data_IF_604591550334
#
_entry.id   IF_604591550334
#
_cell.length_a   1.000
_cell.length_b   1.000
_cell.length_c   1.000
_cell.angle_alpha   90.00
_cell.angle_beta   90.00
_cell.angle_gamma   90.00
#
_symmetry.space_group_name_H-M   'P 1'
#
loop_
_entity.id
_entity.type
_entity.pdbx_description
1 polymer ?
#
# COMPACT_ATOMS: atom_id res chain seq x y z
N UNK A 1 9.55 71.13 -12.80
CA UNK A 1 9.58 70.56 -11.58
C UNK A 1 8.47 69.51 -11.27
N UNK A 2 8.65 68.30 -11.97
CA UNK A 2 7.58 67.10 -11.75
C UNK A 2 8.18 66.04 -10.54
N UNK A 3 7.54 65.96 -9.47
CA UNK A 3 7.53 65.09 -8.24
C UNK A 3 7.62 63.75 -9.07
N UNK A 4 8.34 62.92 -8.66
CA UNK A 4 8.77 60.96 -9.07
C UNK A 4 8.04 60.83 -7.83
N UNK A 5 6.97 60.15 -7.81
CA UNK A 5 6.70 59.20 -6.81
C UNK A 5 7.74 58.03 -6.59
N UNK A 6 8.35 57.22 -5.25
CA UNK A 6 8.44 56.30 -5.36
C UNK A 6 7.59 55.13 -5.42
N UNK A 7 7.69 54.01 -6.28
CA UNK A 7 6.63 52.69 -6.49
C UNK A 7 7.26 52.14 -4.86
N UNK A 8 5.59 52.11 -3.99
CA UNK A 8 6.03 51.65 -3.10
C UNK A 8 5.64 50.05 -3.84
N UNK A 9 6.93 49.45 -3.04
CA UNK A 9 6.91 47.21 -3.55
C UNK A 9 5.64 47.27 -2.57
N UNK A 10 5.00 46.67 -3.53
CA UNK A 10 3.83 45.15 -2.75
C UNK A 10 4.16 44.28 -2.13
N UNK A 11 4.55 44.42 -0.79
CA UNK A 11 4.43 44.03 0.22
C UNK A 11 3.47 43.17 0.79
N UNK A 12 2.17 43.42 -0.16
CA UNK A 12 1.18 41.73 0.34
C UNK A 12 1.87 40.65 0.23
N UNK A 13 1.97 39.66 1.77
CA UNK A 13 2.52 38.93 2.20
C UNK A 13 1.83 37.41 0.63
N UNK A 14 2.01 37.00 0.25
CA UNK A 14 1.51 36.31 -0.67
C UNK A 14 1.24 34.79 0.25
N UNK A 15 -0.57 34.98 -0.35
CA UNK A 15 -1.12 34.41 0.02
C UNK A 15 -1.19 32.92 0.59
N UNK A 16 -0.50 32.55 1.63
CA UNK A 16 0.11 31.42 1.91
C UNK A 16 -1.34 30.93 1.95
N UNK A 17 -1.41 29.66 1.00
CA UNK A 17 -2.73 28.87 0.88
C UNK A 17 -2.78 28.28 2.09
N UNK A 18 -4.26 28.37 2.51
CA UNK A 18 -4.60 27.53 3.83
C UNK A 18 -4.22 26.54 4.12
N UNK A 19 -3.48 25.73 5.09
CA UNK A 19 -2.87 24.47 4.98
C UNK A 19 -3.65 23.46 4.91
N UNK A 20 -3.63 22.26 4.17
CA UNK A 20 -4.73 21.45 4.35
C UNK A 20 -5.15 20.94 5.35
N UNK A 21 -6.93 20.79 5.40
CA UNK A 21 -7.72 19.97 6.91
C UNK A 21 -7.05 18.92 7.05
N UNK A 22 -6.55 18.94 8.23
CA UNK A 22 -6.61 17.03 9.10
C UNK A 22 -7.46 16.21 8.37
N UNK A 23 -6.84 15.08 7.92
CA UNK A 23 -7.39 13.81 7.58
C UNK A 23 -8.59 13.24 8.25
N UNK A 24 -9.02 13.00 8.08
CA UNK A 24 -10.16 12.39 9.60
C UNK A 24 -9.60 10.80 9.83
N UNK A 25 -8.93 10.86 11.17
CA UNK A 25 -8.62 10.12 11.67
C UNK A 25 -9.57 9.24 12.44
N UNK A 26 -9.96 7.90 11.78
CA UNK A 26 -10.67 6.81 12.38
C UNK A 26 -10.52 6.60 14.06
N UNK A 27 -11.63 6.57 14.78
CA UNK A 27 -11.77 6.34 16.59
C UNK A 27 -10.29 5.57 16.80
N UNK A 28 -9.56 6.15 18.22
CA UNK A 28 -8.63 5.35 18.76
C UNK A 28 -8.69 3.72 18.66
N UNK A 29 -10.40 3.21 19.33
CA UNK A 29 -10.29 1.92 19.09
C UNK A 29 -10.82 1.42 17.85
N UNK A 30 -10.95 2.07 16.61
CA UNK A 30 -11.55 1.28 15.80
C UNK A 30 -9.72 0.80 15.26
N UNK A 31 -9.00 1.88 15.33
CA UNK A 31 -7.63 1.45 14.84
C UNK A 31 -6.34 0.75 15.90
N UNK A 32 -7.18 0.94 16.65
CA UNK A 32 -5.97 -0.53 17.51
C UNK A 32 -6.92 -1.94 17.89
N UNK A 33 -8.26 -1.66 17.51
CA UNK A 33 -8.81 -2.95 17.06
C UNK A 33 -8.94 -3.76 15.66
N UNK A 34 -8.97 -3.23 14.45
CA UNK A 34 -8.93 -3.38 13.49
C UNK A 34 -7.74 -4.62 13.16
N UNK A 35 -6.32 -4.50 13.33
CA UNK A 35 -5.36 -5.20 13.06
C UNK A 35 -5.44 -6.24 14.08
N UNK A 36 -5.77 -6.36 14.96
CA UNK A 36 -5.62 -8.33 16.14
C UNK A 36 -6.87 -8.34 15.41
N UNK A 37 -8.08 -8.04 15.69
CA UNK A 37 -9.35 -8.11 15.17
C UNK A 37 -9.36 -9.26 13.39
N UNK A 38 -8.55 -8.26 12.31
CA UNK A 38 -8.40 -8.46 11.26
C UNK A 38 -7.78 -10.14 10.92
N UNK A 39 -6.00 -9.87 11.59
CA UNK A 39 -5.26 -11.26 12.12
C UNK A 39 -6.51 -12.30 12.60
N UNK A 40 -6.25 -12.13 13.88
CA UNK A 40 -7.60 -13.63 14.05
C UNK A 40 -8.34 -13.92 12.87
N UNK A 41 -9.55 -13.24 12.52
CA UNK A 41 -10.13 -13.62 11.70
C UNK A 41 -9.14 -14.33 10.40
N UNK A 42 -9.05 -13.75 9.42
CA UNK A 42 -7.64 -14.33 8.43
C UNK A 42 -6.89 -15.41 8.92
N UNK A 43 -6.82 -15.66 10.08
CA UNK A 43 -6.26 -17.18 10.66
C UNK A 43 -6.95 -18.02 10.80
N UNK A 44 -7.90 -17.75 11.56
CA UNK A 44 -9.47 -18.41 11.41
C UNK A 44 -10.41 -18.42 9.85
N UNK A 45 -10.32 -17.68 9.12
CA UNK A 45 -10.80 -18.14 8.12
C UNK A 45 -9.80 -19.41 7.10
N UNK A 46 -8.62 -19.12 7.22
CA UNK A 46 -7.54 -19.79 6.72
C UNK A 46 -7.82 -21.51 7.08
N UNK A 47 -7.94 -21.75 9.09
CA UNK A 47 -8.07 -22.48 9.26
C UNK A 47 -9.76 -23.23 9.32
N UNK A 48 -10.68 -22.69 9.26
CA UNK A 48 -11.99 -22.80 8.87
C UNK A 48 -11.85 -23.76 6.95
N UNK A 49 -11.60 -22.90 6.61
CA UNK A 49 -11.19 -23.07 4.86
C UNK A 49 -10.49 -24.72 4.97
N UNK A 50 -9.24 -24.74 5.73
CA UNK A 50 -8.77 -25.99 5.57
C UNK A 50 -9.49 -27.18 6.16
N UNK A 51 -10.51 -26.74 7.11
CA UNK A 51 -11.53 -28.34 7.78
C UNK A 51 -12.32 -28.06 6.95
N UNK A 52 -12.81 -26.95 6.00
CA UNK A 52 -13.88 -27.39 5.10
C UNK A 52 -13.60 -27.52 4.10
N UNK A 53 -11.99 -28.38 3.65
CA UNK A 53 -11.85 -28.96 2.53
C UNK A 53 -12.13 -27.78 1.24
N UNK A 54 -11.98 -26.81 1.80
CA UNK A 54 -11.86 -26.12 0.86
C UNK A 54 -9.43 -25.18 0.21
N UNK A 55 -9.95 -24.95 -1.04
CA UNK A 55 -8.68 -24.38 -2.17
C UNK A 55 -8.00 -23.23 -0.59
N UNK A 56 -7.38 -23.63 -0.14
CA UNK A 56 -6.70 -22.94 0.99
C UNK A 56 -5.79 -21.43 0.34
N UNK A 57 -5.28 -21.87 -0.31
CA UNK A 57 -4.65 -21.05 -0.82
C UNK A 57 -4.96 -19.49 -1.87
N UNK A 58 -6.10 -20.43 -2.58
CA UNK A 58 -7.51 -19.58 -2.93
C UNK A 58 -8.04 -18.41 -1.90
N UNK A 59 -8.72 -19.00 -0.09
CA UNK A 59 -9.00 -18.75 0.33
C UNK A 59 -7.96 -17.31 0.56
N UNK A 60 -7.00 -17.40 1.39
CA UNK A 60 -6.03 -16.98 1.51
C UNK A 60 -5.38 -15.66 0.43
N UNK A 61 -5.81 -16.07 -0.96
CA UNK A 61 -5.22 -14.65 -1.99
C UNK A 61 -6.73 -13.80 -1.68
N UNK A 62 -8.02 -14.68 -1.71
CA UNK A 62 -9.39 -13.29 -1.67
C UNK A 62 -8.90 -12.69 -0.52
N UNK A 63 -8.74 -13.09 1.00
CA UNK A 63 -8.49 -12.80 2.33
C UNK A 63 -7.84 -11.51 2.05
N UNK A 64 -6.49 -11.58 1.49
CA UNK A 64 -5.05 -10.66 1.57
C UNK A 64 -5.81 -9.31 0.11
N UNK A 65 -6.98 -10.09 -1.11
CA UNK A 65 -7.15 -9.03 -1.94
C UNK A 65 -8.19 -7.91 -0.91
N UNK A 66 -9.20 -8.62 -0.09
CA UNK A 66 -9.97 -7.97 0.19
C UNK A 66 -9.27 -7.30 1.85
N UNK A 67 -8.73 -7.07 2.35
CA UNK A 67 -7.80 -6.50 3.43
C UNK A 67 -7.29 -5.47 2.53
N UNK A 68 -6.55 -5.93 1.45
CA UNK A 68 -5.90 -4.55 0.71
C UNK A 68 -6.55 -3.57 -0.07
N UNK A 69 -7.84 -4.12 -0.27
CA UNK A 69 -8.69 -3.39 -1.18
C UNK A 69 -9.45 -2.43 -0.06
N UNK A 70 -10.28 -2.58 0.81
CA UNK A 70 -10.70 -2.11 1.35
C UNK A 70 -9.69 -0.79 2.61
N UNK A 71 -8.34 -1.76 3.28
CA UNK A 71 -7.17 -0.28 3.86
C UNK A 71 -6.69 -0.20 2.72
N UNK A 72 -6.21 -0.25 1.74
CA UNK A 72 -5.87 0.36 0.48
C UNK A 72 -6.22 1.42 0.03
N UNK A 73 -8.06 1.46 -0.61
CA UNK A 73 -8.69 2.51 -0.53
C UNK A 73 -8.65 3.53 0.28
N UNK A 74 -7.97 3.09 1.70
CA UNK A 74 -8.35 4.14 2.32
C UNK A 74 -7.28 5.02 2.30
N UNK A 75 -5.80 4.05 2.27
CA UNK A 75 -4.52 4.80 2.36
C UNK A 75 -4.92 5.68 0.80
N UNK A 76 -5.06 5.32 -0.11
CA UNK A 76 -4.90 6.17 -1.80
C UNK A 76 -5.55 6.98 -1.54
N UNK A 77 -6.92 7.39 -0.82
CA UNK A 77 -7.53 8.28 -0.69
C UNK A 77 -6.47 9.18 -0.04
N UNK A 78 -6.26 9.00 1.23
CA UNK A 78 -5.35 9.93 2.14
C UNK A 78 -4.16 10.24 1.31
N UNK A 79 -3.62 9.66 1.03
CA UNK A 79 -2.31 9.76 -0.09
C UNK A 79 -2.14 10.75 -1.12
N UNK A 80 -3.31 10.80 -1.48
CA UNK A 80 -3.83 11.57 -2.75
C UNK A 80 -4.12 12.97 -2.44
N UNK A 81 -4.66 12.85 -1.11
CA UNK A 81 -5.25 14.51 -0.62
C UNK A 81 -4.18 14.94 0.14
N UNK A 82 -3.26 14.20 1.01
CA UNK A 82 -2.25 14.42 2.35
C UNK A 82 -0.66 14.40 2.01
N UNK A 83 -0.47 13.60 0.75
CA UNK A 83 0.68 12.73 0.56
C UNK A 83 1.33 12.07 1.77
N UNK A 84 0.22 11.56 2.22
CA UNK A 84 0.81 10.26 3.42
C UNK A 84 0.40 9.12 3.35
N UNK A 85 0.62 7.81 3.68
CA UNK A 85 0.23 7.05 3.88
C UNK A 85 0.39 6.69 5.64
N UNK A 86 -0.90 6.43 6.04
CA UNK A 86 -1.56 6.56 7.46
C UNK A 86 -1.10 5.03 8.18
N UNK A 87 -0.02 5.46 8.99
CA UNK A 87 1.17 3.99 9.53
C UNK A 87 -0.21 3.08 10.14
N UNK A 88 -0.96 3.76 11.05
CA UNK A 88 -2.01 2.47 11.55
C UNK A 88 -2.84 1.67 10.60
N UNK A 89 -2.98 1.89 9.75
CA UNK A 89 -3.29 0.90 8.27
C UNK A 89 -2.82 0.27 7.95
N UNK A 90 -1.33 0.59 7.67
CA UNK A 90 -0.12 -0.08 7.19
C UNK A 90 0.00 -1.23 8.02
N UNK A 91 -0.26 -0.90 9.56
CA UNK A 91 0.06 -1.83 10.32
C UNK A 91 -1.38 -2.43 10.40
N UNK A 92 -2.00 -2.44 10.56
CA UNK A 92 -3.37 -3.42 10.38
C UNK A 92 -3.30 -4.38 9.22
N UNK A 93 -2.97 -3.89 8.19
CA UNK A 93 -2.90 -4.39 7.11
C UNK A 93 -1.69 -5.29 7.21
N UNK A 94 -0.46 -5.16 7.63
CA UNK A 94 0.45 -6.46 8.12
C UNK A 94 0.30 -7.68 9.48
N UNK A 95 -0.79 -6.57 9.86
CA UNK A 95 -1.23 -7.85 11.68
C UNK A 95 -2.60 -8.83 10.67
N UNK A 96 -3.18 -8.29 9.37
CA UNK A 96 -4.01 -9.39 8.91
C UNK A 96 -3.14 -10.07 7.87
N UNK A 97 -1.87 -9.78 6.96
CA UNK A 97 -1.29 -10.68 6.05
C UNK A 97 -0.59 -11.52 7.47
N UNK A 98 -0.18 -11.51 8.65
CA UNK A 98 0.75 -12.22 9.49
C UNK A 98 -0.54 -13.28 9.91
N UNK A 99 -1.18 -13.03 10.23
CA UNK A 99 -2.57 -13.82 11.08
C UNK A 99 -2.71 -14.68 9.69
N UNK A 100 -3.30 -14.29 8.57
CA UNK A 100 -3.41 -15.43 7.16
C UNK A 100 -2.44 -16.10 6.88
N UNK A 101 -0.55 -15.71 6.99
CA UNK A 101 0.71 -16.32 6.90
C UNK A 101 0.77 -17.46 8.29
N UNK A 102 0.04 -17.15 9.36
CA UNK A 102 0.48 -17.85 10.53
C UNK A 102 -0.77 -19.02 10.43
N UNK A 103 -2.18 -18.86 9.52
CA UNK A 103 -2.99 -20.00 9.37
C UNK A 103 -2.60 -20.41 8.38
N UNK A 104 -2.01 -20.30 7.14
CA UNK A 104 -1.24 -21.11 6.14
C UNK A 104 -0.52 -22.23 7.15
N UNK A 105 0.50 -21.40 7.93
CA UNK A 105 1.91 -22.23 9.00
C UNK A 105 0.97 -23.39 9.61
N UNK A 106 0.06 -22.95 10.21
CA UNK A 106 -0.75 -23.92 11.08
C UNK A 106 -1.79 -25.05 10.44
N UNK A 107 -2.42 -24.96 9.43
CA UNK A 107 -2.81 -25.66 8.28
C UNK A 107 -2.00 -26.61 7.08
N UNK A 108 -0.71 -26.41 7.34
CA UNK A 108 0.00 -27.44 6.64
C UNK A 108 0.81 -26.94 5.05
N UNK A 109 0.62 -25.35 5.25
CA UNK A 109 1.13 -24.47 4.31
C UNK A 109 2.31 -23.81 4.73
N UNK A 110 2.84 -24.74 5.40
CA UNK A 110 4.12 -23.87 5.95
C UNK A 110 5.22 -23.16 4.96
N UNK A 111 5.55 -24.11 3.92
CA UNK A 111 6.27 -23.34 2.92
C UNK A 111 5.94 -22.37 2.32
N UNK A 112 4.58 -22.03 2.01
CA UNK A 112 4.07 -20.54 1.23
C UNK A 112 4.17 -19.52 2.26
N UNK A 113 3.80 -19.99 3.76
CA UNK A 113 3.73 -18.96 4.62
C UNK A 113 5.64 -18.52 4.80
N UNK A 114 6.13 -19.28 4.52
CA UNK A 114 7.82 -18.58 4.59
C UNK A 114 8.18 -18.34 3.39
N UNK A 115 7.42 -19.01 2.27
CA UNK A 115 8.28 -17.82 1.15
C UNK A 115 7.40 -16.33 1.02
N UNK A 116 6.24 -16.55 1.75
CA UNK A 116 5.70 -14.92 2.33
C UNK A 116 6.69 -14.58 2.52
N UNK A 117 7.45 -14.56 3.48
CA UNK A 117 8.45 -14.11 4.89
C UNK A 117 9.32 -14.15 4.07
N UNK A 118 10.06 -14.54 3.56
CA UNK A 118 11.22 -14.30 2.41
C UNK A 118 11.19 -13.66 1.54
N UNK A 119 9.94 -13.21 0.79
CA UNK A 119 9.76 -11.98 -0.09
C UNK A 119 9.53 -11.06 0.85
N UNK A 120 8.79 -10.98 1.86
CA UNK A 120 8.88 -9.58 2.62
C UNK A 120 9.99 -9.08 3.17
N UNK A 121 10.96 -9.92 3.31
CA UNK A 121 12.28 -9.53 4.00
C UNK A 121 13.05 -8.94 2.47
N UNK A 122 12.96 -9.34 1.51
CA UNK A 122 13.86 -9.03 0.38
C UNK A 122 13.10 -7.83 -0.30
N UNK A 123 11.62 -7.61 -0.11
CA UNK A 123 10.76 -6.48 -0.22
C UNK A 123 11.23 -5.54 0.72
N UNK A 124 11.47 -5.39 1.94
CA UNK A 124 11.90 -4.45 3.01
C UNK A 124 13.21 -3.93 2.37
N UNK A 125 13.92 -5.43 2.40
CA UNK A 125 15.53 -4.50 1.95
C UNK A 125 16.20 -4.06 0.45
N UNK A 126 14.83 -4.48 -0.34
CA UNK A 126 15.17 -3.95 -1.57
C UNK A 126 14.67 -2.10 -1.41
N UNK A 127 13.16 -1.98 -0.76
CA UNK A 127 13.05 -0.57 -0.84
C UNK A 127 13.40 0.09 -0.09
N UNK A 128 13.89 -0.09 1.31
CA UNK A 128 14.64 0.16 2.25
C UNK A 128 15.72 0.83 1.57
N UNK A 129 17.08 0.44 1.02
CA UNK A 129 17.96 0.43 0.27
C UNK A 129 17.19 2.04 -0.77
N UNK A 130 16.28 1.85 -1.44
CA UNK A 130 16.28 2.43 -2.61
C UNK A 130 15.70 3.95 -1.59
N UNK A 131 15.18 3.65 -0.54
CA UNK A 131 14.63 4.73 0.19
C UNK A 131 15.64 5.75 0.68
N UNK A 132 16.91 5.01 1.13
CA UNK A 132 17.72 5.82 1.88
C UNK A 132 18.63 6.62 0.28
N UNK A 133 18.89 5.50 -0.52
CA UNK A 133 19.10 6.66 -2.02
C UNK A 133 18.36 7.98 -2.46
N UNK A 134 17.29 8.07 -1.58
CA UNK A 134 16.17 9.16 -2.35
C UNK A 134 15.19 8.52 -3.25
N UNK A 135 15.12 7.53 -4.04
CA UNK A 135 14.08 6.67 -4.90
C UNK A 135 12.75 6.39 -4.46
N UNK A 136 12.35 6.03 -3.18
CA UNK A 136 11.25 5.98 -3.05
C UNK A 136 10.87 6.61 -1.15
N UNK A 137 9.50 6.82 -0.85
CA UNK A 137 9.06 7.13 0.37
C UNK A 137 8.97 6.28 1.28
N UNK A 138 9.48 6.66 2.37
CA UNK A 138 9.36 5.16 3.79
C UNK A 138 7.56 4.98 4.15
N UNK A 139 6.90 5.22 3.48
CA UNK A 139 5.32 5.65 3.13
C UNK A 139 5.26 4.09 2.27
N UNK A 140 5.69 4.12 1.32
CA UNK A 140 5.87 2.95 0.06
C UNK A 140 6.12 2.02 0.37
N UNK A 141 7.81 2.08 1.42
CA UNK A 141 8.45 1.20 1.83
C UNK A 141 7.42 0.04 2.68
N UNK A 142 6.88 0.96 3.75
CA UNK A 142 6.12 0.25 5.04
C UNK A 142 4.72 -0.60 4.08
N UNK A 143 4.18 0.19 3.15
CA UNK A 143 3.10 -0.53 2.37
C UNK A 143 3.03 -1.96 1.93
N UNK A 144 4.29 -1.37 0.49
CA UNK A 144 4.84 -2.95 -0.11
C UNK A 144 5.69 -3.69 0.66
N UNK A 145 6.42 -3.54 1.61
CA UNK A 145 6.38 -4.13 2.74
C UNK A 145 5.46 -5.64 3.36
N UNK A 146 4.50 -4.98 3.62
CA UNK A 146 3.22 -5.78 4.56
C UNK A 146 2.38 -6.18 3.17
N UNK A 147 2.17 -6.11 2.56
CA UNK A 147 1.69 -6.55 1.18
C UNK A 147 2.38 -7.79 0.71
N UNK A 148 3.89 -7.53 0.65
CA UNK A 148 4.68 -8.76 0.38
C UNK A 148 4.48 -9.81 0.99
N UNK A 149 4.14 -9.68 2.00
CA UNK A 149 3.96 -11.07 2.90
C UNK A 149 2.84 -11.65 2.44
N UNK A 150 1.58 -11.10 2.07
CA UNK A 150 0.32 -12.06 1.37
C UNK A 150 0.75 -12.80 0.40
N UNK A 151 1.03 -11.32 -0.95
CA UNK A 151 1.49 -11.83 -2.25
C UNK A 151 2.38 -12.80 -2.67
N UNK A 152 3.48 -12.73 -1.85
CA UNK A 152 4.60 -13.55 -1.66
C UNK A 152 4.67 -15.24 -1.26
N UNK A 153 3.78 -15.00 -0.81
CA UNK A 153 2.73 -17.09 -0.36
C UNK A 153 2.74 -17.41 -2.15
N UNK A 154 2.70 -16.49 -2.51
CA UNK A 154 2.25 -17.22 -3.83
C UNK A 154 3.53 -16.99 -5.09
N UNK A 155 4.10 -16.37 -4.40
CA UNK A 155 5.34 -17.01 -5.04
C UNK A 155 6.51 -15.36 -5.83
N UNK A 156 7.66 -15.29 -5.45
CA UNK A 156 8.58 -13.92 -5.71
C UNK A 156 7.37 -13.13 -7.27
N UNK A 157 7.23 -14.20 -8.20
CA UNK A 157 6.59 -13.61 -9.42
C UNK A 157 5.35 -13.02 -9.62
N UNK A 158 4.45 -13.31 -8.63
CA UNK A 158 3.87 -12.76 -8.30
C UNK A 158 3.81 -10.65 -7.71
N UNK A 159 4.70 -11.02 -6.25
CA UNK A 159 5.45 -10.04 -6.06
C UNK A 159 6.30 -8.99 -7.25
N UNK A 160 7.22 -9.47 -7.91
CA UNK A 160 7.30 -8.68 -9.27
C UNK A 160 6.21 -8.06 -10.00
N UNK A 161 5.23 -8.98 -10.34
CA UNK A 161 3.76 -8.48 -11.27
C UNK A 161 3.52 -7.27 -10.75
N UNK A 162 3.16 -7.20 -9.34
CA UNK A 162 2.84 -6.26 -8.38
C UNK A 162 3.38 -5.07 -8.72
N UNK A 163 4.60 -4.82 -8.09
CA UNK A 163 5.88 -4.04 -8.22
C UNK A 163 5.55 -3.37 -9.54
N UNK A 164 5.68 -4.10 -10.74
CA UNK A 164 6.08 -3.77 -12.27
C UNK A 164 5.06 -2.95 -12.27
N UNK A 165 3.67 -3.83 -11.66
CA UNK A 165 2.19 -2.81 -12.87
C UNK A 165 2.14 -1.68 -11.51
N UNK A 166 2.34 -1.86 -11.05
CA UNK A 166 1.96 -0.35 -9.97
C UNK A 166 3.21 1.06 -10.14
N UNK A 167 4.48 0.73 -10.40
CA UNK A 167 4.98 1.43 -11.26
C UNK A 167 4.98 1.86 -13.00
N UNK A 168 4.18 1.00 -13.52
CA UNK A 168 3.96 1.56 -14.82
C UNK A 168 2.18 1.96 -14.61
N UNK A 169 1.63 1.55 -13.70
CA UNK A 169 0.35 2.56 -13.21
C UNK A 169 0.82 4.42 -13.07
N UNK A 170 1.41 4.03 -11.99
CA UNK A 170 2.17 5.45 -11.33
C UNK A 170 2.91 6.46 -12.51
N UNK A 171 3.66 5.57 -13.90
CA UNK A 171 4.16 6.06 -14.73
C UNK A 171 2.69 6.78 -15.98
N UNK A 172 2.38 5.68 -15.96
CA UNK A 172 1.49 6.21 -17.25
C UNK A 172 0.02 7.53 -16.60
N UNK A 173 -0.23 7.34 -15.62
CA UNK A 173 -1.47 7.99 -14.69
C UNK A 173 -0.95 8.99 -13.91
N UNK A 174 0.30 9.18 -13.41
CA UNK A 174 1.19 10.05 -12.39
C UNK A 174 1.47 10.73 -12.96
N UNK A 175 3.05 10.18 -13.62
CA UNK A 175 3.95 10.78 -13.99
C UNK A 175 4.10 11.69 -15.08
N UNK A 176 3.57 10.75 -16.17
CA UNK A 176 3.70 11.16 -17.52
C UNK A 176 2.88 12.41 -17.62
N UNK A 177 1.58 12.44 -17.13
CA UNK A 177 0.33 13.59 -17.71
C UNK A 177 1.13 15.21 -16.50
N UNK A 178 1.83 14.70 -15.10
CA UNK A 178 2.34 15.44 -14.59
C UNK A 178 3.67 15.94 -15.76
N UNK A 179 4.61 15.48 -16.19
CA UNK A 179 5.30 15.98 -16.86
C UNK A 179 4.58 16.82 -18.44
N UNK A 180 3.36 16.44 -18.67
CA UNK A 180 2.99 16.66 -19.54
C UNK A 180 2.39 18.25 -19.74
N UNK A 181 2.15 18.30 -18.42
CA UNK A 181 1.40 19.51 -17.71
C UNK A 181 2.50 20.50 -17.45
N UNK A 182 3.73 20.37 -17.75
CA UNK A 182 5.26 21.45 -16.91
C UNK A 182 4.72 20.94 -15.72
N UNK A 183 4.68 20.39 -14.70
CA UNK A 183 4.55 20.02 -12.94
C UNK A 183 5.62 19.05 -12.90
N UNK A 184 7.04 19.65 -12.91
CA UNK A 184 8.05 18.56 -12.72
C UNK A 184 8.41 17.95 -11.55
N UNK A 185 8.25 19.17 -10.51
CA UNK A 185 8.59 18.87 -9.16
C UNK A 185 7.08 18.67 -8.69
N UNK A 186 5.91 18.05 -8.72
CA UNK A 186 5.03 18.01 -7.79
C UNK A 186 5.14 16.67 -7.86
N UNK A 187 4.63 16.05 -6.15
CA UNK A 187 5.24 14.95 -6.34
C UNK A 187 4.18 13.78 -5.97
N UNK A 188 4.12 13.00 -6.85
CA UNK A 188 2.97 12.03 -7.10
C UNK A 188 3.08 10.72 -6.15
N UNK A 189 1.26 10.86 -5.94
CA UNK A 189 0.80 10.21 -4.97
C UNK A 189 0.83 8.63 -5.26
N UNK A 190 1.85 8.06 -4.40
CA UNK A 190 2.46 6.05 -5.02
C UNK A 190 1.57 5.43 -4.48
N UNK A 191 0.66 5.68 -2.98
CA UNK A 191 -0.06 4.50 -2.82
C UNK A 191 -1.21 3.71 -3.64
N UNK A 192 -1.77 5.27 -4.15
CA UNK A 192 -3.18 4.44 -5.38
C UNK A 192 -2.36 3.71 -6.54
N UNK A 193 -1.04 3.64 -7.00
CA UNK A 193 -0.62 3.06 -8.26
C UNK A 193 -0.03 1.65 -7.25
N UNK A 194 0.57 1.64 -6.37
CA UNK A 194 0.93 0.60 -5.36
C UNK A 194 -0.24 -0.08 -5.26
N UNK A 195 -1.09 0.36 -4.50
CA UNK A 195 -2.16 -0.63 -4.27
C UNK A 195 -2.97 -1.34 -5.37
N UNK A 196 -3.39 -0.76 -6.66
CA UNK A 196 -3.40 -0.95 -7.84
C UNK A 196 -3.10 -2.08 -8.37
N UNK A 197 -1.68 -2.09 -8.28
CA UNK A 197 -0.67 -2.74 -8.98
C UNK A 197 -0.87 -4.13 -8.31
N UNK A 198 -1.00 -4.54 -6.66
CA UNK A 198 -1.02 -5.49 -5.67
C UNK A 198 -2.21 -5.99 -6.11
N UNK A 199 -3.33 -4.95 -6.25
CA UNK A 199 -4.92 -5.66 -6.82
C UNK A 199 -4.63 -6.65 -7.63
N UNK A 200 -4.18 -6.10 -8.99
CA UNK A 200 -4.17 -6.71 -10.12
C UNK A 200 -3.17 -7.82 -10.22
N UNK A 201 -2.38 -8.02 -9.31
CA UNK A 201 -1.59 -9.42 -9.25
C UNK A 201 -2.37 -10.68 -8.51
N UNK A 202 -3.39 -10.10 -7.25
CA UNK A 202 -3.55 -11.06 -6.46
C UNK A 202 -5.04 -11.06 -7.60
N UNK A 203 -5.54 -10.50 -8.55
CA UNK A 203 -6.45 -10.73 -9.42
C UNK A 203 -5.91 -12.33 -10.46
N UNK A 204 -4.38 -11.50 -10.71
CA UNK A 204 -4.11 -13.02 -11.29
C UNK A 204 -3.67 -14.26 -10.88
N UNK A 205 -3.11 -13.96 -9.44
CA UNK A 205 -3.00 -15.14 -8.69
C UNK A 205 -4.58 -15.95 -8.41
N UNK A 206 -5.34 -15.09 -8.37
CA UNK A 206 -6.68 -15.96 -8.05
C UNK A 206 -7.32 -16.81 -9.61
N UNK A 207 -7.16 -16.08 -10.46
CA UNK A 207 -7.29 -16.52 -11.94
C UNK A 207 -6.46 -17.53 -12.02
N UNK A 208 -5.20 -17.85 -11.82
CA UNK A 208 -4.36 -18.68 -12.37
C UNK A 208 -4.87 -20.05 -11.00
N UNK A 209 -4.82 -19.90 -9.68
CA UNK A 209 -5.66 -20.97 -8.72
C UNK A 209 -6.62 -21.21 -9.41
N UNK A 210 -7.44 -20.94 -10.09
CA UNK A 210 -8.81 -21.58 -10.78
C UNK A 210 -8.83 -21.77 -11.89
N UNK A 211 -8.25 -21.76 -12.53
CA UNK A 211 -7.40 -23.02 -14.29
C UNK A 211 -6.89 -23.91 -13.78
#
# INVERSE_FOLDING_TARGET
MATVSPDLHDTSPAATDPAPAPYTVPPRTVRTLIGPGGALAALLGIAGAAVAGLPVLMVHAALALIALACLGIYMARVDRAHRLIPNWAVAALGAINLGAAVGLLVTGYGAWALQGLVVTVIAAVVLMVMHLIGGTGMGDVKLVTVAALAIGAHGPGAWVLAILASYVLAALFGAVPALLRGQRKTRVPMAPYLVAGHVLALLAVLGYLAS
#
